data_IF_290677184048
#
_entry.id   IF_290677184048
#
_cell.length_a   1.000
_cell.length_b   1.000
_cell.length_c   1.000
_cell.angle_alpha   90.00
_cell.angle_beta   90.00
_cell.angle_gamma   90.00
#
_symmetry.space_group_name_H-M   'P 1'
#
loop_
_entity.id
_entity.type
_entity.pdbx_description
1 polymer ?
#
# COMPACT_ATOMS: atom_id res chain seq x y z
N UNK A 1 33.25 -11.16 -31.55
CA UNK A 1 32.39 -10.26 -30.69
C UNK A 1 31.51 -11.26 -29.50
N UNK A 2 31.88 -11.47 -28.39
CA UNK A 2 31.28 -12.30 -27.61
C UNK A 2 30.00 -11.33 -27.03
N UNK A 3 28.57 -11.28 -27.26
CA UNK A 3 27.78 -11.15 -26.78
C UNK A 3 27.15 -11.57 -25.35
N UNK A 4 27.76 -11.16 -24.37
CA UNK A 4 27.52 -11.78 -22.90
C UNK A 4 26.02 -11.64 -22.22
N UNK A 5 25.72 -13.27 -22.72
CA UNK A 5 24.18 -13.18 -21.66
C UNK A 5 23.84 -12.52 -20.83
N UNK A 6 22.87 -11.43 -21.01
CA UNK A 6 22.20 -11.02 -19.69
C UNK A 6 21.46 -12.14 -18.81
N UNK A 7 21.80 -11.08 -17.86
CA UNK A 7 21.86 -12.02 -16.02
C UNK A 7 20.33 -12.38 -16.04
N UNK A 8 20.71 -14.10 -15.94
CA UNK A 8 18.65 -14.78 -15.77
C UNK A 8 19.00 -14.14 -14.24
N UNK A 9 17.52 -13.62 -14.22
CA UNK A 9 17.26 -12.74 -13.34
C UNK A 9 16.74 -14.56 -12.12
N UNK A 10 17.41 -14.54 -11.54
CA UNK A 10 17.49 -15.69 -10.31
C UNK A 10 16.45 -15.69 -9.88
N UNK A 11 15.17 -16.81 -10.00
CA UNK A 11 13.82 -16.93 -9.30
C UNK A 11 13.95 -17.32 -8.25
N UNK A 12 14.44 -16.46 -7.26
CA UNK A 12 14.32 -16.68 -5.37
C UNK A 12 14.00 -15.77 -4.76
N UNK A 13 14.22 -14.19 -5.17
CA UNK A 13 14.27 -13.23 -3.98
C UNK A 13 13.33 -12.13 -4.64
N UNK A 14 12.80 -12.23 -6.17
CA UNK A 14 12.24 -11.17 -6.45
C UNK A 14 10.44 -10.91 -5.76
N UNK A 15 9.79 -9.88 -6.40
CA UNK A 15 8.73 -9.87 -5.52
C UNK A 15 7.92 -8.99 -7.00
N UNK A 16 7.11 -8.93 -7.26
CA UNK A 16 5.51 -8.59 -8.33
C UNK A 16 4.89 -7.54 -7.53
N UNK A 17 4.84 -6.53 -8.16
CA UNK A 17 3.97 -5.40 -7.94
C UNK A 17 3.17 -4.56 -9.13
N UNK A 18 1.43 -4.94 -8.89
CA UNK A 18 1.15 -3.94 -9.62
C UNK A 18 0.91 -2.50 -9.63
N UNK A 19 1.33 -2.23 -10.38
CA UNK A 19 1.64 -0.66 -10.74
C UNK A 19 0.14 0.32 -11.03
N UNK A 20 -0.64 -0.78 -12.03
CA UNK A 20 -1.68 -0.82 -12.54
C UNK A 20 -2.65 -1.88 -12.98
N UNK A 21 -3.82 -1.57 -12.98
CA UNK A 21 -4.53 -3.18 -13.54
C UNK A 21 -6.15 -2.54 -13.91
N UNK A 22 -6.64 -3.24 -15.38
CA UNK A 22 -7.60 -2.92 -15.69
C UNK A 22 -7.67 -1.24 -16.71
N UNK A 23 -6.19 -1.10 -17.33
CA UNK A 23 -6.28 0.11 -17.88
C UNK A 23 -5.91 -0.10 -19.46
N UNK A 24 -6.60 0.98 -20.33
CA UNK A 24 -6.58 0.91 -21.69
C UNK A 24 -5.41 1.23 -22.62
N UNK A 25 -4.47 2.11 -21.90
CA UNK A 25 -2.97 1.88 -22.21
C UNK A 25 -1.95 2.68 -21.46
N UNK A 26 -0.83 2.43 -21.19
CA UNK A 26 0.13 2.43 -19.99
C UNK A 26 1.45 3.15 -21.57
N UNK A 27 1.95 4.51 -21.15
CA UNK A 27 3.18 4.92 -21.38
C UNK A 27 4.66 4.71 -20.62
N UNK A 28 5.41 4.01 -20.92
CA UNK A 28 6.98 3.98 -20.66
C UNK A 28 7.95 4.81 -21.08
N UNK A 29 8.81 4.93 -20.25
CA UNK A 29 9.93 5.99 -20.96
C UNK A 29 11.40 5.12 -19.94
N UNK A 30 11.95 6.74 -19.47
CA UNK A 30 12.96 6.66 -18.64
C UNK A 30 14.54 6.26 -19.66
N UNK A 31 14.35 6.35 -21.07
CA UNK A 31 15.60 5.80 -20.83
C UNK A 31 15.80 5.30 -22.24
N UNK A 32 16.89 4.41 -22.82
CA UNK A 32 16.54 3.65 -23.81
C UNK A 32 15.95 2.04 -23.13
N UNK A 33 14.91 1.92 -24.30
CA UNK A 33 14.19 0.59 -23.57
C UNK A 33 14.81 -0.63 -24.17
N UNK A 34 15.01 -2.10 -23.55
CA UNK A 34 14.77 -3.06 -24.12
C UNK A 34 13.60 -3.90 -24.06
N UNK A 35 13.22 -4.77 -25.43
CA UNK A 35 11.85 -5.09 -25.59
C UNK A 35 12.08 -6.92 -25.19
N UNK A 36 11.26 -7.09 -24.41
CA UNK A 36 11.52 -8.87 -24.29
C UNK A 36 9.88 -9.70 -24.23
N UNK A 37 9.40 -10.31 -24.95
CA UNK A 37 8.30 -12.00 -24.52
C UNK A 37 8.98 -12.39 -23.19
N UNK A 38 7.91 -12.83 -22.32
CA UNK A 38 7.80 -13.22 -21.54
C UNK A 38 9.01 -14.23 -20.98
N UNK A 39 9.36 -15.30 -21.98
CA UNK A 39 10.84 -16.03 -21.97
C UNK A 39 11.86 -15.75 -22.21
N UNK A 40 11.93 -13.89 -21.86
CA UNK A 40 13.24 -13.29 -22.27
C UNK A 40 13.90 -13.34 -23.79
N UNK A 41 13.17 -13.45 -24.52
CA UNK A 41 13.58 -13.34 -25.90
C UNK A 41 13.15 -11.84 -26.29
N UNK A 42 14.42 -11.01 -27.43
CA UNK A 42 14.34 -9.64 -27.64
C UNK A 42 12.94 -9.54 -28.81
N UNK A 43 12.40 -8.89 -28.92
CA UNK A 43 11.20 -8.82 -29.95
C UNK A 43 11.45 -7.61 -30.65
N UNK A 44 12.55 -6.75 -30.42
CA UNK A 44 13.12 -5.84 -31.56
C UNK A 44 14.39 -5.74 -31.23
N UNK A 45 15.53 -4.98 -32.22
CA UNK A 45 16.93 -4.87 -32.35
C UNK A 45 16.50 -3.18 -31.89
N UNK A 46 15.28 -2.38 -31.46
CA UNK A 46 15.45 -1.04 -31.49
C UNK A 46 15.38 -0.95 -29.80
N UNK A 47 15.58 0.46 -29.45
CA UNK A 47 16.08 1.20 -28.25
C UNK A 47 15.35 2.02 -28.01
N UNK A 48 14.36 2.08 -28.10
CA UNK A 48 13.80 3.42 -28.12
C UNK A 48 13.63 3.95 -26.58
N UNK A 49 13.81 5.14 -26.34
CA UNK A 49 13.41 5.81 -25.18
C UNK A 49 11.95 5.98 -25.07
N UNK A 50 11.18 5.82 -25.76
CA UNK A 50 9.74 5.57 -25.12
C UNK A 50 9.10 4.73 -26.13
N UNK A 51 8.07 4.62 -25.36
CA UNK A 51 6.76 3.59 -25.97
C UNK A 51 5.31 3.53 -25.41
N UNK A 52 4.34 3.72 -25.81
CA UNK A 52 3.05 3.75 -25.46
C UNK A 52 2.25 1.92 -26.28
N UNK A 53 1.89 1.63 -25.09
CA UNK A 53 1.27 0.65 -25.17
C UNK A 53 -0.41 0.18 -24.82
N UNK A 54 -0.49 -0.19 -25.79
CA UNK A 54 -2.66 -0.13 -25.78
C UNK A 54 -2.78 -2.08 -25.96
N UNK A 55 -4.18 -2.21 -25.64
CA UNK A 55 -4.67 -3.24 -26.45
C UNK A 55 -5.31 -3.12 -27.49
N UNK A 56 -5.07 -4.27 -27.97
CA UNK A 56 -5.40 -4.61 -29.45
C UNK A 56 -5.83 -6.00 -29.30
N UNK A 57 -7.01 -6.47 -29.85
CA UNK A 57 -7.68 -8.12 -29.55
C UNK A 57 -7.36 -8.75 -28.55
N UNK A 58 -6.51 -9.97 -28.94
CA UNK A 58 -6.49 -10.82 -27.99
C UNK A 58 -4.93 -10.46 -27.38
N UNK A 59 -4.19 -9.33 -27.70
CA UNK A 59 -2.98 -8.94 -27.66
C UNK A 59 -2.62 -7.34 -27.33
N UNK A 60 -1.22 -7.10 -27.63
CA UNK A 60 -1.08 -5.78 -26.96
C UNK A 60 -0.54 -5.34 -28.78
N UNK A 61 -0.53 -3.83 -28.70
CA UNK A 61 0.08 -3.45 -29.91
C UNK A 61 1.19 -1.99 -28.62
N UNK A 62 2.49 -2.44 -29.13
CA UNK A 62 3.39 -1.43 -28.67
C UNK A 62 3.80 -0.10 -30.21
N UNK A 63 3.33 0.92 -30.12
CA UNK A 63 3.82 2.22 -30.38
C UNK A 63 4.75 2.78 -29.77
N UNK A 64 5.66 3.75 -30.81
CA UNK A 64 6.43 4.62 -30.82
C UNK A 64 8.16 3.64 -31.23
N UNK A 65 8.13 2.53 -32.20
CA UNK A 65 8.82 1.24 -32.95
C UNK A 65 9.37 1.89 -34.16
N UNK A 66 8.47 2.77 -34.73
CA UNK A 66 8.57 3.89 -35.99
C UNK A 66 7.06 3.53 -36.66
N UNK A 67 7.14 3.08 -38.36
CA UNK A 67 5.50 3.25 -38.71
C UNK A 67 4.61 1.78 -38.56
N UNK A 68 5.13 0.89 -38.02
CA UNK A 68 5.02 -0.48 -38.15
C UNK A 68 5.08 -0.88 -36.57
N UNK A 69 3.80 -0.77 -35.85
CA UNK A 69 3.52 -1.05 -34.56
C UNK A 69 3.89 -2.64 -34.11
N UNK A 70 4.79 -2.95 -32.75
CA UNK A 70 5.07 -4.59 -32.68
C UNK A 70 3.91 -4.68 -32.26
N UNK A 71 3.20 -6.31 -32.27
CA UNK A 71 2.09 -6.99 -31.42
C UNK A 71 3.02 -8.27 -30.50
N UNK A 72 2.31 -8.30 -29.51
CA UNK A 72 2.96 -9.32 -28.51
C UNK A 72 1.82 -9.48 -27.61
N UNK A 73 1.51 -10.25 -27.27
CA UNK A 73 0.84 -11.44 -25.79
C UNK A 73 1.16 -10.63 -24.84
N UNK A 74 2.61 -10.50 -24.52
CA UNK A 74 3.01 -9.63 -23.02
C UNK A 74 4.23 -9.01 -23.41
N UNK A 75 4.42 -8.13 -22.45
CA UNK A 75 5.96 -7.02 -23.08
C UNK A 75 6.18 -7.33 -21.77
N UNK A 76 7.87 -7.66 -21.61
CA UNK A 76 8.71 -7.40 -20.45
C UNK A 76 9.78 -5.85 -20.99
N UNK A 77 9.77 -5.39 -20.45
CA UNK A 77 10.10 -4.10 -20.23
C UNK A 77 11.64 -3.70 -19.31
N UNK A 78 13.16 -3.52 -19.70
CA UNK A 78 14.29 -3.29 -18.84
C UNK A 78 14.70 -2.32 -19.63
N UNK A 79 14.92 -1.13 -18.30
CA UNK A 79 15.56 -0.04 -19.22
C UNK A 79 17.22 -0.64 -19.25
N UNK A 80 18.02 0.12 -20.12
CA UNK A 80 19.24 -0.35 -20.75
C UNK A 80 20.36 0.59 -19.70
N UNK A 81 21.49 -0.22 -19.38
CA UNK A 81 22.32 0.61 -18.19
C UNK A 81 21.78 0.64 -16.79
N UNK A 82 21.36 -0.54 -16.57
CA UNK A 82 20.50 -0.40 -15.12
C UNK A 82 20.08 0.99 -14.37
N UNK A 83 19.41 1.83 -15.38
CA UNK A 83 18.45 2.85 -15.28
C UNK A 83 17.13 1.89 -14.51
N UNK A 84 15.83 2.83 -14.95
CA UNK A 84 14.64 2.39 -14.04
C UNK A 84 13.78 2.93 -14.95
N UNK A 85 12.80 1.84 -15.58
CA UNK A 85 11.88 2.61 -16.26
C UNK A 85 10.37 3.04 -15.94
N UNK A 86 10.09 4.26 -16.47
CA UNK A 86 9.53 5.31 -15.96
C UNK A 86 7.69 4.77 -16.72
N UNK A 87 6.69 4.71 -15.56
CA UNK A 87 5.50 4.05 -16.00
C UNK A 87 4.94 5.86 -14.72
N UNK A 88 4.05 6.38 -15.58
CA UNK A 88 3.10 7.44 -14.58
C UNK A 88 3.87 8.70 -14.11
N UNK A 89 5.06 8.72 -14.51
CA UNK A 89 6.57 9.88 -14.59
C UNK A 89 7.30 9.22 -12.81
N UNK A 90 6.83 8.05 -12.47
CA UNK A 90 7.48 7.27 -11.67
C UNK A 90 8.70 6.48 -11.96
N UNK A 91 9.96 6.32 -11.66
CA UNK A 91 11.21 5.64 -12.62
C UNK A 91 11.03 4.31 -11.26
N UNK A 92 11.10 3.06 -12.06
CA UNK A 92 10.54 1.70 -11.37
C UNK A 92 12.27 1.43 -11.52
N UNK A 93 12.86 0.52 -10.98
CA UNK A 93 13.70 -0.49 -11.09
C UNK A 93 13.29 -1.82 -11.22
N UNK A 94 14.28 -2.71 -12.11
CA UNK A 94 13.78 -3.69 -12.38
C UNK A 94 13.32 -3.85 -13.68
N UNK A 95 12.50 -5.14 -13.79
CA UNK A 95 11.30 -4.86 -14.96
C UNK A 95 9.95 -4.81 -15.02
N UNK A 96 9.61 -3.95 -15.95
CA UNK A 96 8.12 -3.44 -15.81
C UNK A 96 7.47 -4.47 -17.05
N UNK A 97 6.81 -5.12 -16.57
CA UNK A 97 5.77 -6.10 -17.44
C UNK A 97 4.64 -5.88 -18.01
N UNK A 98 4.21 -5.53 -18.96
CA UNK A 98 2.70 -5.35 -19.37
C UNK A 98 2.00 -6.60 -20.09
N UNK A 99 0.92 -7.23 -19.59
CA UNK A 99 -0.06 -8.04 -19.80
C UNK A 99 -1.48 -7.63 -20.47
N UNK A 100 -2.19 -8.32 -21.37
CA UNK A 100 -3.82 -8.25 -21.43
C UNK A 100 -4.14 -9.10 -20.20
N UNK A 101 -5.38 -8.03 -19.33
CA UNK A 101 -6.36 -9.21 -18.63
C UNK A 101 -7.85 -8.90 -19.25
N UNK A 102 -8.37 -9.51 -18.59
CA UNK A 102 -10.55 -9.41 -18.79
C UNK A 102 -10.46 -7.52 -19.11
N UNK A 103 -10.17 -7.23 -18.36
CA UNK A 103 -10.84 -5.79 -18.23
C UNK A 103 -9.59 -4.57 -18.39
N UNK A 104 -8.46 -5.00 -19.49
CA UNK A 104 -7.63 -3.98 -19.87
C UNK A 104 -6.27 -4.42 -20.17
N UNK A 105 -5.52 -3.57 -19.68
CA UNK A 105 -4.08 -3.95 -19.27
C UNK A 105 -3.46 -3.73 -17.89
N UNK A 106 -3.31 -4.71 -17.43
CA UNK A 106 -1.95 -5.01 -16.11
C UNK A 106 -1.06 -4.31 -15.93
N UNK A 107 0.10 -3.96 -15.39
CA UNK A 107 1.23 -3.65 -15.46
C UNK A 107 1.58 -3.75 -14.07
N UNK A 108 2.39 -4.76 -14.10
CA UNK A 108 3.53 -5.42 -13.08
C UNK A 108 5.08 -4.88 -13.08
N UNK A 109 5.32 -4.48 -12.42
CA UNK A 109 7.08 -4.17 -11.46
C UNK A 109 7.46 -5.39 -10.63
N UNK A 110 8.22 -5.65 -11.44
CA UNK A 110 9.32 -7.44 -10.88
C UNK A 110 10.67 -6.79 -10.46
N UNK A 111 11.05 -6.65 -9.11
CA UNK A 111 11.72 -6.52 -8.91
C UNK A 111 12.38 -6.95 -7.46
N UNK A 112 13.91 -7.14 -6.60
CA UNK A 112 14.79 -7.94 -5.89
C UNK A 112 13.56 -6.94 -4.61
N UNK A 113 12.97 -7.95 -3.42
CA UNK A 113 12.21 -7.77 -2.90
C UNK A 113 13.44 -6.10 -2.06
N UNK A 114 14.29 -6.40 -1.26
CA UNK A 114 14.92 -5.26 -0.78
C UNK A 114 14.84 -3.72 -1.52
N UNK A 115 15.26 -3.55 -2.70
CA UNK A 115 14.41 -2.55 -3.64
C UNK A 115 13.05 -1.86 -3.53
N UNK A 116 11.99 -3.46 -3.42
CA UNK A 116 10.52 -2.87 -3.52
C UNK A 116 10.24 -1.94 -1.40
N UNK A 117 11.26 -2.99 -0.31
CA UNK A 117 11.30 -2.69 0.79
C UNK A 117 11.61 -0.96 0.90
N UNK A 118 12.82 -0.76 -0.28
CA UNK A 118 13.25 0.41 0.08
C UNK A 118 12.25 1.45 -0.32
N UNK A 119 11.88 1.56 -1.74
CA UNK A 119 11.01 1.93 -1.97
C UNK A 119 9.49 2.22 -1.32
N UNK A 120 9.11 1.18 -0.35
CA UNK A 120 7.59 1.52 0.18
C UNK A 120 8.08 1.87 1.62
N UNK A 121 9.10 2.09 2.30
CA UNK A 121 9.69 2.50 3.02
C UNK A 121 9.64 3.99 2.98
N UNK A 122 10.18 4.31 1.94
CA UNK A 122 10.43 5.76 1.45
C UNK A 122 8.58 6.69 1.00
N UNK A 123 7.84 5.47 0.36
CA UNK A 123 6.62 6.31 0.13
C UNK A 123 5.68 6.11 1.38
N UNK A 124 6.34 5.18 2.42
CA UNK A 124 5.04 5.03 3.75
C UNK A 124 5.71 6.00 4.59
N UNK A 125 6.85 6.00 4.84
CA UNK A 125 7.44 6.78 5.95
C UNK A 125 8.24 8.52 5.61
N UNK A 126 8.40 7.85 4.56
CA UNK A 126 9.68 9.13 4.37
C UNK A 126 11.18 8.79 4.71
N UNK A 127 12.00 9.66 4.52
CA UNK A 127 13.33 9.80 4.96
C UNK A 127 14.26 10.97 6.04
N UNK A 128 13.03 11.49 6.59
CA UNK A 128 13.13 12.10 8.03
C UNK A 128 12.25 11.38 9.13
N UNK A 129 12.50 10.45 9.27
CA UNK A 129 12.16 9.76 10.58
C UNK A 129 13.80 9.16 10.63
N UNK A 130 13.35 8.81 12.33
CA UNK A 130 14.52 8.40 13.36
C UNK A 130 15.06 6.94 12.76
N UNK A 131 16.24 6.82 13.04
CA UNK A 131 16.85 5.48 12.00
C UNK A 131 16.31 4.13 12.69
N UNK A 132 15.74 4.07 13.81
CA UNK A 132 15.25 2.74 14.85
C UNK A 132 13.90 2.64 13.45
N UNK A 133 13.33 3.34 13.88
CA UNK A 133 11.56 3.87 13.49
C UNK A 133 11.70 3.28 12.01
N UNK A 134 13.27 3.77 11.01
CA UNK A 134 12.55 3.61 9.58
C UNK A 134 13.50 1.80 9.54
N UNK A 135 13.97 1.31 10.34
CA UNK A 135 14.07 -0.32 10.44
C UNK A 135 13.22 -1.08 10.82
N UNK A 136 12.54 -0.26 11.77
CA UNK A 136 10.99 -1.24 12.24
C UNK A 136 10.13 -1.25 11.17
N UNK A 137 10.18 -0.10 10.38
CA UNK A 137 9.28 -0.14 9.32
C UNK A 137 9.63 -1.01 7.94
N UNK A 138 10.85 -0.95 7.73
CA UNK A 138 11.81 -1.55 7.04
C UNK A 138 11.33 -3.15 7.17
N UNK A 139 11.45 -3.89 8.29
CA UNK A 139 10.69 -5.44 9.01
C UNK A 139 9.41 -5.02 8.73
N UNK A 140 8.66 -4.44 8.90
CA UNK A 140 6.92 -5.00 8.76
C UNK A 140 6.63 -4.43 7.38
N UNK A 141 7.22 -4.16 6.92
CA UNK A 141 7.19 -4.04 5.03
C UNK A 141 7.72 -4.66 4.64
N UNK A 142 8.55 -5.78 4.78
CA UNK A 142 9.48 -6.89 3.93
C UNK A 142 8.73 -7.75 4.91
N UNK A 143 7.82 -8.10 6.17
CA UNK A 143 6.94 -9.49 6.81
C UNK A 143 5.52 -8.97 5.94
N UNK A 144 5.08 -8.08 5.84
CA UNK A 144 4.13 -8.03 4.61
C UNK A 144 4.11 -8.50 3.74
N UNK A 145 4.91 -7.86 3.01
CA UNK A 145 4.95 -8.14 1.40
C UNK A 145 5.53 -9.77 1.11
N UNK A 146 6.57 -10.32 2.31
CA UNK A 146 6.79 -11.92 2.39
C UNK A 146 5.66 -12.52 2.93
N UNK A 147 4.61 -12.25 3.37
CA UNK A 147 3.46 -12.79 3.46
C UNK A 147 2.85 -12.41 2.24
N UNK A 148 2.47 -11.86 1.78
CA UNK A 148 1.35 -11.77 0.65
C UNK A 148 2.07 -12.08 -0.74
N UNK A 149 3.64 -12.57 -0.80
CA UNK A 149 4.48 -13.26 -1.64
C UNK A 149 3.92 -15.06 -1.88
N UNK A 150 3.62 -15.24 -0.79
CA UNK A 150 3.56 -16.47 -0.17
C UNK A 150 1.61 -16.19 -0.30
N UNK A 151 1.39 -16.16 0.02
CA UNK A 151 -0.63 -16.45 0.00
C UNK A 151 -1.07 -16.04 -1.34
N UNK A 152 -0.20 -15.35 -2.31
CA UNK A 152 -0.83 -14.92 -3.76
C UNK A 152 0.62 -15.60 -4.62
N UNK A 153 1.18 -16.80 -4.68
CA UNK A 153 2.24 -17.69 -5.46
C UNK A 153 1.25 -18.23 -6.19
N UNK A 154 2.24 -17.29 -7.21
CA UNK A 154 1.29 -17.97 -8.91
C UNK A 154 0.40 -17.24 -9.25
N UNK A 155 0.08 -16.53 -8.73
CA UNK A 155 -0.67 -15.05 -9.18
C UNK A 155 0.20 -14.40 -10.23
N UNK A 156 -0.47 -13.47 -11.45
CA UNK A 156 0.23 -12.12 -11.93
C UNK A 156 1.05 -11.25 -10.89
N UNK A 157 0.37 -11.18 -9.89
CA UNK A 157 1.50 -9.93 -9.08
C UNK A 157 0.88 -10.78 -7.55
N UNK A 158 1.88 -10.41 -6.40
CA UNK A 158 1.75 -10.67 -5.11
C UNK A 158 0.94 -9.29 -4.15
N UNK A 159 1.64 -8.02 -5.01
CA UNK A 159 1.06 -7.03 -4.30
C UNK A 159 1.03 -6.16 -5.01
N UNK A 160 -0.23 -4.91 -4.93
CA UNK A 160 -0.63 -3.93 -5.28
C UNK A 160 0.12 -2.37 -4.78
N UNK A 161 0.71 -1.67 -6.12
CA UNK A 161 1.31 -0.10 -5.26
C UNK A 161 0.03 0.97 -5.13
N UNK A 162 -0.70 0.63 -3.89
CA UNK A 162 -1.73 1.16 -3.28
C UNK A 162 -2.00 1.38 -2.03
N UNK A 163 -2.84 2.35 -1.43
CA UNK A 163 -3.06 2.15 0.01
C UNK A 163 -3.65 0.94 0.56
N UNK A 164 -4.50 0.34 -0.37
CA UNK A 164 -5.11 -1.28 -0.16
C UNK A 164 -4.13 -2.10 0.35
N UNK A 165 -2.87 -2.02 -0.41
CA UNK A 165 -1.76 -2.71 0.03
C UNK A 165 -0.76 -1.96 1.34
N UNK A 166 0.14 -1.42 0.13
CA UNK A 166 1.31 -0.74 0.54
C UNK A 166 1.43 0.09 -0.89
N UNK A 167 2.28 1.38 0.18
CA UNK A 167 2.11 2.57 -0.86
C UNK A 167 3.89 2.00 -1.26
N UNK A 168 4.11 2.33 -2.76
CA UNK A 168 5.43 2.44 -3.44
C UNK A 168 5.95 3.69 -4.68
N UNK A 169 6.79 3.97 -3.83
CA UNK A 169 7.73 5.31 -4.61
C UNK A 169 8.31 4.97 -5.48
N UNK A 170 8.53 3.91 -5.49
CA UNK A 170 9.83 3.54 -7.16
C UNK A 170 11.26 3.33 -6.42
N UNK A 171 11.98 4.06 -7.27
CA UNK A 171 13.40 4.19 -7.29
C UNK A 171 13.58 4.98 -6.09
N UNK A 172 14.26 5.11 -5.33
CA UNK A 172 14.81 5.80 -3.98
C UNK A 172 15.96 6.12 -4.49
N UNK A 173 16.11 8.13 -4.09
CA UNK A 173 17.87 8.37 -3.82
C UNK A 173 19.00 7.79 -3.42
N UNK A 174 20.34 7.48 -3.97
CA UNK A 174 21.00 6.99 -3.48
C UNK A 174 21.42 7.24 -1.94
N UNK A 175 20.95 8.41 -1.69
CA UNK A 175 21.82 9.35 -0.57
C UNK A 175 20.69 8.99 0.54
N UNK A 176 19.16 8.57 0.35
CA UNK A 176 18.31 8.68 1.46
C UNK A 176 18.99 7.59 2.49
N UNK A 177 18.41 7.56 3.85
CA UNK A 177 18.54 7.11 5.22
C UNK A 177 17.77 5.61 4.95
N UNK A 178 16.94 5.43 4.17
CA UNK A 178 15.74 4.44 4.10
C UNK A 178 17.02 3.31 3.69
N UNK A 179 18.19 3.84 2.92
CA UNK A 179 18.84 2.49 2.10
C UNK A 179 19.37 1.80 3.38
N UNK A 180 20.04 2.56 4.16
CA UNK A 180 20.75 2.58 5.45
C UNK A 180 19.51 1.81 6.65
N UNK A 181 18.52 1.61 6.21
CA UNK A 181 17.36 0.82 7.27
C UNK A 181 17.33 -0.23 6.89
N UNK A 182 17.33 -0.52 5.77
CA UNK A 182 17.10 -1.86 5.12
C UNK A 182 18.20 -2.36 4.87
N UNK A 183 19.44 -1.79 4.19
CA UNK A 183 20.37 -2.71 4.35
C UNK A 183 21.07 -3.35 5.82
N UNK A 184 20.93 -2.76 7.08
CA UNK A 184 21.17 -2.95 8.83
C UNK A 184 20.07 -3.82 9.12
N UNK A 185 18.35 -4.10 8.51
CA UNK A 185 17.48 -4.78 8.63
C UNK A 185 17.55 -5.98 7.69
N UNK A 186 18.43 -6.30 6.71
CA UNK A 186 18.40 -7.05 5.57
C UNK A 186 17.55 -8.45 5.90
N UNK A 187 16.75 -9.12 4.93
CA UNK A 187 16.23 -9.98 5.40
C UNK A 187 15.18 -10.31 6.18
N UNK A 188 15.67 -9.53 7.41
CA UNK A 188 14.56 -9.99 9.01
C UNK A 188 13.23 -9.97 8.73
N UNK A 189 12.77 -10.50 9.08
CA UNK A 189 11.22 -10.55 9.41
C UNK A 189 10.26 -10.90 10.90
N UNK A 190 9.10 -10.74 10.76
CA UNK A 190 8.40 -10.78 11.79
C UNK A 190 7.61 -12.49 12.07
N UNK A 191 7.81 -13.44 12.82
CA UNK A 191 7.20 -15.00 12.88
C UNK A 191 6.07 -14.49 13.94
N UNK A 192 5.27 -15.20 13.98
CA UNK A 192 4.23 -15.60 14.78
C UNK A 192 3.79 -17.09 15.00
N UNK A 193 4.45 -17.62 15.93
CA UNK A 193 4.45 -19.40 16.00
C UNK A 193 5.03 -19.66 14.74
N UNK A 194 6.08 -19.43 14.64
CA UNK A 194 6.82 -19.72 13.06
C UNK A 194 6.40 -19.09 11.84
N UNK A 195 5.00 -19.02 11.86
CA UNK A 195 4.63 -18.48 10.56
C UNK A 195 4.55 -16.82 10.25
N UNK A 196 4.79 -16.32 8.70
CA UNK A 196 4.91 -14.73 8.41
C UNK A 196 3.28 -14.83 8.52
N UNK A 197 3.08 -13.28 9.08
CA UNK A 197 1.48 -12.35 9.36
C UNK A 197 1.74 -11.71 8.81
N UNK A 198 0.51 -11.11 8.42
CA UNK A 198 0.17 -9.58 7.33
C UNK A 198 0.67 -8.63 8.26
N UNK A 199 1.82 -8.23 9.03
CA UNK A 199 2.60 -7.14 9.69
C UNK A 199 1.64 -5.78 9.26
N UNK A 200 0.09 -5.19 9.88
CA UNK A 200 -0.35 -4.28 9.32
C UNK A 200 0.26 -3.00 10.16
N UNK A 201 0.13 -2.03 9.24
CA UNK A 201 0.58 -0.69 9.94
C UNK A 201 0.05 0.54 9.53
N UNK A 202 -0.04 1.62 10.45
CA UNK A 202 -0.90 2.77 9.78
C UNK A 202 -0.62 4.17 10.62
N UNK A 203 -0.67 5.39 9.95
CA UNK A 203 -0.08 6.10 10.46
C UNK A 203 -0.16 7.09 12.33
N UNK A 204 -1.03 6.79 12.42
CA UNK A 204 -1.56 7.52 13.73
C UNK A 204 -2.39 6.78 14.68
N UNK A 205 -2.58 6.07 15.21
CA UNK A 205 -3.73 5.26 16.28
C UNK A 205 -4.51 6.01 16.54
N UNK A 206 -4.24 7.31 16.71
CA UNK A 206 -5.08 8.10 17.96
C UNK A 206 -4.86 7.37 19.60
N UNK A 207 -3.52 6.87 19.95
CA UNK A 207 -4.05 6.39 21.40
C UNK A 207 -4.05 4.72 22.04
N UNK A 208 -4.55 4.24 20.99
CA UNK A 208 -4.85 2.53 20.55
C UNK A 208 -5.24 1.98 19.41
N UNK A 209 -3.99 0.97 19.64
CA UNK A 209 -4.24 0.12 17.89
C UNK A 209 -5.62 -0.30 18.28
N UNK A 210 -6.08 -0.99 16.95
CA UNK A 210 -7.64 -1.68 16.58
C UNK A 210 -7.28 -3.64 17.24
N UNK A 211 -8.36 -4.27 16.89
CA UNK A 211 -8.77 -5.26 16.76
C UNK A 211 -8.71 -5.63 15.61
N UNK A 212 -8.15 -6.46 14.93
CA UNK A 212 -8.04 -6.29 13.18
C UNK A 212 -9.28 -7.14 12.84
N UNK A 213 -10.10 -8.09 13.58
CA UNK A 213 -12.03 -8.45 13.54
C UNK A 213 -12.28 -7.41 13.52
N UNK A 214 -12.56 -6.26 13.94
CA UNK A 214 -13.02 -5.12 13.74
C UNK A 214 -13.51 -4.26 12.68
N UNK A 215 -11.92 -4.21 12.55
CA UNK A 215 -11.45 -3.14 10.76
C UNK A 215 -11.60 -4.17 9.51
N UNK A 216 -11.01 -5.60 9.38
CA UNK A 216 -11.32 -6.46 8.65
C UNK A 216 -12.27 -7.67 8.11
N UNK A 217 -13.02 -7.19 9.07
CA UNK A 217 -14.12 -8.83 9.44
C UNK A 217 -13.18 -9.90 8.99
N UNK A 218 -12.24 -9.95 8.99
CA UNK A 218 -10.98 -11.17 9.49
C UNK A 218 -10.97 -12.07 9.98
N UNK A 219 -10.77 -13.23 9.81
CA UNK A 219 -10.13 -14.07 11.09
C UNK A 219 -9.35 -13.49 11.90
N UNK A 220 -9.15 -14.51 13.07
CA UNK A 220 -8.26 -14.21 14.31
C UNK A 220 -7.22 -14.02 14.09
N UNK A 221 -6.13 -13.03 14.21
CA UNK A 221 -4.18 -12.67 14.10
C UNK A 221 -3.85 -12.63 15.04
N UNK A 222 -3.64 -13.65 15.85
CA UNK A 222 -3.00 -13.20 17.76
C UNK A 222 -2.18 -12.72 17.22
N UNK A 223 -0.99 -12.50 16.69
CA UNK A 223 0.14 -11.36 16.78
C UNK A 223 -0.38 -9.85 16.82
N UNK A 224 -1.80 -10.11 16.29
CA UNK A 224 -2.24 -8.47 16.27
C UNK A 224 -3.49 -7.99 17.10
N UNK A 225 -3.02 -8.28 18.52
CA UNK A 225 -3.76 -7.80 20.07
C UNK A 225 -3.44 -6.46 19.66
N UNK A 226 -4.45 -5.61 20.16
CA UNK A 226 -4.52 -4.20 20.33
C UNK A 226 -3.82 -3.81 21.23
N UNK A 227 -2.95 -2.49 21.27
CA UNK A 227 -2.07 -2.42 22.60
C UNK A 227 -2.65 -0.29 22.71
N UNK A 228 -2.26 -0.11 23.92
CA UNK A 228 -2.29 1.17 24.16
C UNK A 228 -1.08 2.14 23.95
N UNK A 229 -1.13 3.46 23.63
CA UNK A 229 -0.07 3.81 22.98
C UNK A 229 0.35 4.77 23.75
N UNK A 230 1.06 5.05 24.81
CA UNK A 230 1.41 6.22 25.79
C UNK A 230 2.15 7.03 25.20
N UNK A 231 3.04 6.88 24.29
CA UNK A 231 3.74 7.63 23.78
C UNK A 231 3.50 9.25 23.15
N UNK A 232 3.65 10.24 23.28
CA UNK A 232 3.69 11.49 22.75
C UNK A 232 3.60 11.30 21.24
N UNK A 233 2.24 11.93 20.32
CA UNK A 233 1.97 12.04 18.86
C UNK A 233 2.25 13.67 18.42
N UNK A 234 3.20 13.90 18.08
CA UNK A 234 3.53 14.95 16.78
C UNK A 234 2.44 15.05 15.34
N UNK A 235 1.61 14.11 15.22
CA UNK A 235 1.52 14.29 14.05
C UNK A 235 0.45 14.73 14.20
N UNK A 236 0.18 16.00 12.70
CA UNK A 236 -0.91 16.28 12.71
C UNK A 236 -2.10 15.91 12.23
N UNK A 237 -2.37 14.82 12.67
CA UNK A 237 -3.51 13.70 12.54
C UNK A 237 -3.92 13.27 13.76
N UNK A 238 -3.25 13.59 15.07
CA UNK A 238 -3.31 13.27 16.12
C UNK A 238 -4.69 13.49 17.02
N UNK A 239 -5.02 14.85 16.58
CA UNK A 239 -6.17 15.46 16.72
C UNK A 239 -7.12 16.17 14.74
N UNK A 240 -8.00 15.38 15.11
CA UNK A 240 -8.61 16.44 13.71
C UNK A 240 -10.18 16.62 14.04
N UNK A 241 -10.95 17.60 13.20
CA UNK A 241 -11.96 18.09 12.86
C UNK A 241 -12.39 17.82 11.42
N UNK A 242 -13.57 17.72 11.60
CA UNK A 242 -14.23 17.59 9.39
C UNK A 242 -15.70 18.35 9.72
N UNK A 243 -16.05 19.26 9.43
CA UNK A 243 -17.04 19.56 9.12
C UNK A 243 -17.47 19.15 7.73
N UNK A 244 -18.62 18.84 7.35
CA UNK A 244 -19.13 18.16 6.13
C UNK A 244 -20.82 18.28 5.68
N UNK A 245 -20.77 18.79 4.50
CA UNK A 245 -21.92 19.11 4.24
C UNK A 245 -22.98 17.90 4.20
N UNK A 246 -24.31 17.83 4.48
CA UNK A 246 -24.85 16.53 4.43
C UNK A 246 -24.73 16.52 3.00
N UNK A 247 -25.72 17.62 1.75
CA UNK A 247 -25.88 16.34 0.69
C UNK A 247 -24.33 15.89 0.39
N UNK A 248 -22.66 16.61 0.28
CA UNK A 248 -21.87 15.92 0.26
C UNK A 248 -21.53 14.23 0.89
N UNK A 249 -22.07 13.89 2.21
CA UNK A 249 -22.07 12.57 3.14
C UNK A 249 -23.05 12.12 1.50
N UNK A 250 -24.48 12.19 1.46
CA UNK A 250 -25.27 12.11 1.22
C UNK A 250 -25.38 11.16 -0.17
N UNK A 251 -24.41 12.19 -1.06
CA UNK A 251 -23.49 11.46 -2.23
C UNK A 251 -22.34 11.15 -2.41
N UNK A 252 -21.60 10.46 -1.09
CA UNK A 252 -20.49 9.71 -0.94
C UNK A 252 -21.45 8.21 -0.38
N UNK A 253 -22.49 8.44 0.51
CA UNK A 253 -23.17 7.01 0.60
C UNK A 253 -23.79 6.61 -0.53
N UNK A 254 -24.60 7.45 -1.43
CA UNK A 254 -24.61 6.88 -2.62
C UNK A 254 -23.92 6.40 -3.71
N UNK A 255 -22.86 6.81 -3.56
CA UNK A 255 -21.72 5.93 -4.50
C UNK A 255 -21.42 5.01 -4.07
N UNK A 256 -21.21 4.98 -2.60
CA UNK A 256 -21.07 3.41 -2.25
C UNK A 256 -22.36 2.57 -2.08
N UNK A 257 -23.19 2.55 -2.80
CA UNK A 257 -24.27 1.74 -2.86
C UNK A 257 -25.08 1.94 -1.50
N UNK A 258 -25.01 3.08 -0.66
CA UNK A 258 -25.71 3.26 0.82
C UNK A 258 -26.47 4.11 0.60
N UNK A 259 -27.30 4.57 -0.39
CA UNK A 259 -28.12 5.79 -0.50
C UNK A 259 -29.08 5.74 0.73
N UNK A 260 -29.40 6.72 1.73
CA UNK A 260 -30.74 6.63 2.46
C UNK A 260 -31.46 7.90 2.38
N UNK A 261 -31.46 8.50 1.25
CA UNK A 261 -32.12 9.68 0.83
C UNK A 261 -31.50 11.15 1.38
N UNK A 262 -31.89 11.73 1.88
CA UNK A 262 -31.65 13.04 2.73
C UNK A 262 -30.65 12.36 4.34
N UNK A 263 -29.98 12.68 4.92
CA UNK A 263 -29.35 12.41 5.99
C UNK A 263 -30.10 13.33 7.12
N UNK A 264 -30.80 13.14 7.95
CA UNK A 264 -31.28 13.28 9.02
C UNK A 264 -30.55 13.55 10.57
N UNK A 265 -30.21 12.23 10.91
CA UNK A 265 -29.36 12.12 12.28
C UNK A 265 -28.39 11.15 12.24
N UNK A 266 -26.86 10.80 12.52
CA UNK A 266 -26.17 10.00 12.81
C UNK A 266 -25.69 9.53 14.34
N UNK A 267 -26.24 8.02 14.39
CA UNK A 267 -25.90 7.98 15.80
C UNK A 267 -25.26 6.67 15.94
N UNK A 268 -23.91 6.94 16.81
CA UNK A 268 -22.86 6.41 16.97
C UNK A 268 -23.49 4.76 18.00
N UNK A 269 -23.76 3.77 17.62
CA UNK A 269 -24.15 2.90 18.26
C UNK A 269 -23.17 2.34 19.23
N UNK A 270 -22.17 1.58 18.69
CA UNK A 270 -21.15 0.61 18.97
C UNK A 270 -19.76 1.34 18.93
N UNK A 271 -18.73 0.73 20.15
CA UNK A 271 -17.91 0.96 19.67
C UNK A 271 -16.32 0.18 20.54
N UNK A 272 -15.31 0.26 19.97
CA UNK A 272 -14.80 -1.33 20.00
C UNK A 272 -13.89 -0.73 21.47
N UNK A 273 -12.86 -1.46 22.06
CA UNK A 273 -12.19 -1.13 23.42
C UNK A 273 -11.18 -0.32 22.94
N UNK A 274 -10.85 -0.01 21.93
CA UNK A 274 -10.20 1.33 21.52
C UNK A 274 -10.77 2.49 21.09
N UNK A 275 -12.18 2.36 21.66
CA UNK A 275 -13.35 3.30 21.07
C UNK A 275 -13.28 4.18 20.23
N UNK A 276 -12.97 3.11 18.94
CA UNK A 276 -13.07 3.57 17.58
C UNK A 276 -14.68 3.13 17.48
N UNK A 277 -15.63 3.51 16.50
CA UNK A 277 -16.90 3.53 16.38
C UNK A 277 -16.70 1.87 14.99
N UNK A 278 -17.74 1.03 16.11
CA UNK A 278 -18.01 0.02 15.48
C UNK A 278 -19.36 -0.51 14.12
N UNK A 279 -19.94 -0.06 15.07
CA UNK A 279 -21.84 0.33 14.28
C UNK A 279 -22.01 1.76 14.73
N UNK A 280 -22.82 2.07 13.49
CA UNK A 280 -23.31 3.65 13.15
C UNK A 280 -24.56 3.50 12.40
N UNK A 281 -25.48 4.35 12.98
CA UNK A 281 -26.99 3.96 12.36
C UNK A 281 -26.86 5.41 11.51
N UNK A 282 -27.14 5.36 10.43
CA UNK A 282 -27.81 6.62 9.05
C UNK A 282 -29.08 6.42 8.85
N UNK A 283 -29.62 8.20 10.13
CA UNK A 283 -30.99 7.30 9.43
C UNK A 283 -31.32 8.81 8.26
N UNK A 284 -32.19 8.27 7.74
CA UNK A 284 -32.58 8.82 6.59
C UNK A 284 -34.03 9.01 6.19
N UNK A 285 -34.20 10.08 5.13
CA UNK A 285 -35.44 10.70 4.35
C UNK A 285 -36.58 9.23 3.81
N UNK A 286 -35.53 8.42 3.16
CA UNK A 286 -36.04 7.22 2.29
C UNK A 286 -35.65 5.97 3.38
N UNK A 287 -34.57 5.30 3.69
CA UNK A 287 -34.61 4.47 4.56
C UNK A 287 -33.12 4.78 5.66
N UNK A 288 -33.56 3.93 6.69
CA UNK A 288 -32.36 3.95 7.73
C UNK A 288 -30.85 3.02 7.23
N UNK A 289 -30.13 2.90 7.46
CA UNK A 289 -29.01 2.00 7.61
C UNK A 289 -28.48 1.78 9.30
N UNK A 290 -27.85 0.44 9.33
CA UNK A 290 -26.67 0.50 10.09
C UNK A 290 -25.57 -0.27 9.37
N UNK A 291 -24.69 0.61 9.76
CA UNK A 291 -23.70 0.33 8.91
C UNK A 291 -22.06 0.10 9.88
N UNK A 292 -21.19 -1.09 9.75
CA UNK A 292 -19.93 -0.98 10.36
C UNK A 292 -18.99 0.06 9.96
N UNK A 293 -18.31 0.87 11.13
CA UNK A 293 -17.63 1.79 11.38
C UNK A 293 -16.62 2.09 9.90
N UNK A 294 -15.88 0.79 9.64
CA UNK A 294 -15.32 1.03 8.48
C UNK A 294 -15.76 0.75 7.27
N UNK A 295 -16.64 0.57 6.89
CA UNK A 295 -17.56 0.50 5.76
C UNK A 295 -18.06 1.91 5.21
N UNK A 296 -18.91 2.55 6.47
CA UNK A 296 -19.13 4.15 6.35
C UNK A 296 -18.30 5.07 6.44
N UNK A 297 -16.90 4.55 6.84
CA UNK A 297 -15.46 5.42 6.65
C UNK A 297 -14.84 5.30 5.08
N UNK A 298 -15.24 3.97 4.27
CA UNK A 298 -14.73 3.64 2.80
C UNK A 298 -16.16 4.26 1.72
N UNK A 299 -17.35 4.36 2.55
CA UNK A 299 -18.30 5.22 2.03
C UNK A 299 -17.36 6.89 1.51
N UNK A 300 -17.16 7.40 2.90
CA UNK A 300 -16.90 8.31 2.75
C UNK A 300 -15.38 8.83 1.77
N UNK A 301 -14.61 8.12 2.08
CA UNK A 301 -13.03 7.76 1.65
C UNK A 301 -12.23 7.55 2.61
N UNK A 302 -10.79 7.45 2.61
CA UNK A 302 -10.35 6.98 3.63
C UNK A 302 -9.22 8.12 4.25
N UNK A 303 -9.06 8.86 3.04
CA UNK A 303 -8.36 10.20 3.11
C UNK A 303 -9.29 11.61 3.44
N UNK A 304 -10.71 11.51 3.56
CA UNK A 304 -11.64 12.12 4.12
C UNK A 304 -11.72 12.26 5.45
N UNK A 305 -12.42 10.76 6.00
CA UNK A 305 -12.67 10.44 7.26
C UNK A 305 -11.29 9.86 7.94
N UNK A 306 -10.51 10.36 8.44
CA UNK A 306 -9.16 9.76 8.75
C UNK A 306 -9.45 9.13 9.49
N UNK A 307 -10.19 8.23 10.17
CA UNK A 307 -9.88 7.19 11.47
C UNK A 307 -11.54 6.77 11.69
N UNK A 308 -12.05 5.57 12.47
CA UNK A 308 -12.74 5.53 12.96
C UNK A 308 -13.16 5.48 14.50
N UNK A 309 -12.17 6.57 15.20
CA UNK A 309 -11.90 7.13 15.68
C UNK A 309 -12.44 8.49 15.96
N UNK A 310 -13.84 8.72 16.21
CA UNK A 310 -14.88 9.66 16.04
C UNK A 310 -15.93 10.40 16.99
N UNK A 311 -16.38 11.34 17.71
CA UNK A 311 -17.21 11.37 17.77
C UNK A 311 -18.42 12.10 16.09
N UNK A 312 -19.42 12.12 16.28
CA UNK A 312 -20.44 12.90 15.34
C UNK A 312 -21.70 13.69 15.74
N UNK A 313 -21.72 14.74 15.35
CA UNK A 313 -23.15 14.88 15.35
C UNK A 313 -23.93 15.55 14.05
N UNK A 314 -25.22 15.75 13.81
CA UNK A 314 -25.71 16.62 12.88
C UNK A 314 -26.21 18.37 13.18
N UNK A 315 -25.39 19.40 12.50
CA UNK A 315 -26.09 20.56 13.17
C UNK A 315 -26.35 21.55 11.65
N UNK A 316 -27.54 21.63 11.40
CA UNK A 316 -28.02 22.08 10.41
C UNK A 316 -27.90 21.45 8.99
N UNK A 317 -27.19 21.78 8.19
CA UNK A 317 -26.64 20.98 7.18
C UNK A 317 -25.55 20.49 7.02
N UNK A 318 -24.68 20.49 8.27
CA UNK A 318 -23.52 19.92 8.55
C UNK A 318 -23.68 18.89 9.40
N UNK A 319 -22.71 17.84 8.90
CA UNK A 319 -22.48 16.40 10.14
C UNK A 319 -21.02 17.00 10.65
N UNK A 320 -21.10 16.97 11.86
CA UNK A 320 -19.56 17.68 12.39
C UNK A 320 -19.00 16.84 12.96
N UNK A 321 -17.61 16.03 12.54
CA UNK A 321 -16.96 14.85 13.21
C UNK A 321 -15.53 15.69 14.16
N UNK A 322 -15.37 15.16 15.23
CA UNK A 322 -14.32 15.55 16.07
C UNK A 322 -13.56 13.75 16.23
N UNK A 323 -12.29 13.97 15.68
CA UNK A 323 -11.56 12.32 15.92
C UNK A 323 -10.22 12.53 16.16
N UNK A 324 -9.80 11.08 16.32
CA UNK A 324 -8.37 11.06 16.64
C UNK A 324 -7.98 10.19 15.73
N UNK A 325 -6.46 10.09 15.26
CA UNK A 325 -5.64 9.27 14.43
C UNK A 325 -6.00 9.51 13.39
N UNK A 326 -5.04 8.42 12.08
CA UNK A 326 -5.02 8.53 10.57
C UNK A 326 -4.83 7.00 10.12
N UNK A 327 -5.79 6.30 9.76
CA UNK A 327 -5.57 4.75 9.12
C UNK A 327 -6.10 3.76 10.26
N UNK A 328 -6.23 2.51 9.54
CA UNK A 328 -7.02 1.63 10.31
C UNK A 328 -6.96 0.91 11.68
N UNK A 329 -6.09 1.73 12.26
CA UNK A 329 -6.07 1.38 13.81
C UNK A 329 -5.28 0.31 14.30
N UNK A 330 -4.86 -0.62 12.96
CA UNK A 330 -4.01 -2.10 13.42
C UNK A 330 -2.59 -2.33 13.30
N UNK A 331 -2.30 -2.78 14.07
CA UNK A 331 -0.20 -3.17 14.10
C UNK A 331 0.37 -1.89 14.57
N UNK A 332 1.64 -1.77 14.01
CA UNK A 332 2.07 -0.76 13.91
C UNK A 332 1.77 0.48 13.76
N UNK A 333 1.76 1.83 14.44
CA UNK A 333 1.56 2.80 14.57
C UNK A 333 2.91 3.82 14.68
N UNK A 334 2.81 4.52 13.29
CA UNK A 334 4.32 4.64 13.25
C UNK A 334 4.21 6.39 13.64
N UNK A 335 3.71 7.06 14.21
CA UNK A 335 3.81 8.22 14.88
C UNK A 335 4.23 7.82 16.29
N UNK A 336 3.33 6.84 16.76
CA UNK A 336 4.28 6.39 18.24
C UNK A 336 5.46 5.80 18.34
N UNK A 337 5.51 4.91 17.13
CA UNK A 337 7.02 4.13 16.57
C UNK A 337 8.18 5.51 16.48
N UNK A 338 7.88 6.39 15.76
CA UNK A 338 8.25 7.18 15.54
C UNK A 338 9.05 8.26 16.79
N UNK A 339 8.13 8.65 17.82
CA UNK A 339 8.08 8.93 19.34
C UNK A 339 8.85 7.67 20.00
N UNK A 340 8.72 6.64 20.03
CA UNK A 340 9.35 5.67 21.12
C UNK A 340 11.27 5.49 19.95
N UNK A 341 11.37 6.09 18.92
CA UNK A 341 13.02 6.31 18.04
C UNK A 341 13.47 7.15 18.62
N UNK A 342 12.65 8.45 19.01
CA UNK A 342 13.16 9.53 19.76
C UNK A 342 13.25 9.44 20.64
N UNK A 343 13.07 8.48 22.06
CA UNK A 343 13.37 8.40 23.35
C UNK A 343 14.29 7.04 23.52
N UNK A 344 15.03 6.42 22.31
CA UNK A 344 15.76 5.90 21.74
C UNK A 344 15.17 4.37 22.15
N UNK A 345 14.21 4.56 21.81
CA UNK A 345 13.99 2.55 21.81
C UNK A 345 14.76 1.73 20.76
N UNK A 346 15.17 0.88 19.89
CA UNK A 346 15.64 0.08 19.38
C UNK A 346 14.66 -0.33 18.49
N UNK A 347 14.38 -0.70 17.03
CA UNK A 347 13.28 -1.51 16.52
C UNK A 347 12.67 -2.61 17.14
N UNK A 348 13.76 -3.51 17.48
CA UNK A 348 13.84 -4.59 17.98
C UNK A 348 12.39 -4.07 19.04
N UNK A 349 12.80 -3.31 20.07
CA UNK A 349 11.93 -2.61 20.79
C UNK A 349 10.33 -2.55 20.55
N UNK A 350 10.37 -1.51 19.52
CA UNK A 350 9.15 -0.85 18.71
C UNK A 350 8.45 -1.46 18.38
N UNK A 351 9.05 -2.78 17.65
CA UNK A 351 7.92 -4.17 16.86
C UNK A 351 7.95 -5.05 17.72
N UNK A 352 8.44 -5.29 19.40
CA UNK A 352 7.93 -6.10 20.52
C UNK A 352 6.45 -5.46 21.35
N UNK A 353 6.80 -4.27 21.08
CA UNK A 353 5.68 -3.06 21.84
C UNK A 353 4.36 -2.95 20.67
N UNK A 354 4.99 -3.20 19.35
CA UNK A 354 3.48 -3.18 18.54
C UNK A 354 2.32 -4.45 18.40
N UNK A 355 3.58 -5.61 18.46
CA UNK A 355 3.73 -6.74 17.80
C UNK A 355 3.70 -8.08 19.18
N UNK A 356 3.25 -8.09 20.45
CA UNK A 356 3.47 -8.76 21.30
C UNK A 356 3.79 -10.03 20.87
N UNK A 357 4.62 -11.13 21.50
CA UNK A 357 4.67 -12.21 21.57
C UNK A 357 5.31 -12.49 20.14
N UNK A 358 5.97 -11.29 19.31
CA UNK A 358 6.34 -11.89 17.89
C UNK A 358 8.25 -12.35 18.26
N UNK A 359 8.30 -13.21 16.88
CA UNK A 359 9.74 -13.19 16.99
C UNK A 359 10.25 -13.06 15.97
N UNK A 360 11.40 -13.06 15.77
CA UNK A 360 13.01 -11.82 14.62
C UNK A 360 13.25 -13.20 13.53
N UNK A 361 12.90 -13.16 12.61
CA UNK A 361 13.40 -14.40 11.99
C UNK A 361 13.96 -14.00 10.48
N UNK A 362 14.67 -14.85 10.16
CA UNK A 362 15.44 -14.61 8.36
C UNK A 362 14.66 -15.21 7.62
N UNK A 363 14.22 -14.02 6.20
CA UNK A 363 14.00 -14.85 5.24
C UNK A 363 14.97 -15.83 4.74
N UNK A 364 14.61 -16.99 4.45
CA UNK A 364 15.51 -17.87 3.75
C UNK A 364 16.01 -18.09 2.05
#
# INVERSE_FOLDING_TARGET
MLFGAGPALAAGDDIRVALADGVPSVELGGGPLLLHDLAGHPLTGATPTWIRVVERGAGLEVRGLGREGLRADALRVVAARKSAVRVGGIDYPGVVEVRRTGDGLTVVNELPLEEYVTGSVQAEAGDTMPLEMLKAQAIVVRTYAAYHRRLNAGKPYEIVAATVHQQYAGRVSADSPVWRAVRETRGQVLHWEGDLFPAFYHTDSGGHTEDPRVVFAATNMPALVPVRVEFPSDSPHHNWTLDMPLVTLEAALQRGGLGVGRVLALDVLERSVSLRVTRIAVHGSARDLILRGNDFRRAIGYDVLKSTLFAVAVDGSLARFAGRGYGHGVGLDQAGAKSMAQLGYSARQILQYYYPGVEFAALP
#
